data_IF_984020501443
#
_entry.id   IF_984020501443
#
_cell.length_a   1.000
_cell.length_b   1.000
_cell.length_c   1.000
_cell.angle_alpha   90.00
_cell.angle_beta   90.00
_cell.angle_gamma   90.00
#
_symmetry.space_group_name_H-M   'P 1'
#
loop_
_entity.id
_entity.type
_entity.pdbx_description
1 polymer ?
#
# COMPACT_ATOMS: atom_id res chain seq x y z
N UNK A 1 -7.41 -7.89 -10.58
CA UNK A 1 -6.42 -8.74 -10.29
C UNK A 1 -5.24 -7.53 -11.50
N UNK A 2 -3.88 -7.79 -11.46
CA UNK A 2 -3.09 -6.79 -12.17
C UNK A 2 -3.29 -7.51 -13.48
N UNK A 3 -3.70 -8.88 -13.57
CA UNK A 3 -3.91 -9.18 -15.11
C UNK A 3 -5.37 -8.90 -15.89
N UNK A 4 -5.87 -8.03 -15.09
CA UNK A 4 -7.60 -8.08 -15.35
C UNK A 4 -7.07 -6.05 -15.93
N UNK A 5 -6.10 -5.47 -15.46
CA UNK A 5 -5.83 -4.11 -15.54
C UNK A 5 -4.35 -3.74 -16.48
N UNK A 6 -3.69 -4.79 -16.60
CA UNK A 6 -2.44 -4.33 -17.59
C UNK A 6 -2.29 -5.86 -18.62
N UNK A 7 -3.37 -6.58 -18.83
CA UNK A 7 -3.16 -7.68 -19.71
C UNK A 7 -1.81 -8.39 -19.19
N UNK A 8 -2.26 -10.16 -19.64
CA UNK A 8 -1.38 -11.27 -19.52
C UNK A 8 0.20 -11.29 -20.21
N UNK A 9 0.64 -9.93 -20.79
CA UNK A 9 1.92 -9.71 -21.37
C UNK A 9 3.08 -9.37 -20.72
N UNK A 10 2.63 -8.53 -19.50
CA UNK A 10 3.87 -7.86 -18.87
C UNK A 10 3.22 -8.32 -17.01
N UNK A 11 2.51 -8.79 -16.83
CA UNK A 11 2.05 -9.48 -15.69
C UNK A 11 3.10 -9.76 -14.65
N UNK A 12 3.87 -10.64 -15.66
CA UNK A 12 5.63 -10.89 -13.64
C UNK A 12 6.01 -9.44 -14.08
N UNK A 13 6.46 -8.46 -14.59
CA UNK A 13 6.95 -7.30 -14.17
C UNK A 13 6.08 -6.23 -13.05
N UNK A 14 4.53 -6.21 -13.85
CA UNK A 14 3.87 -5.23 -13.06
C UNK A 14 3.56 -5.81 -11.29
N UNK A 15 3.76 -7.27 -11.51
CA UNK A 15 3.20 -8.04 -10.37
C UNK A 15 5.01 -7.89 -8.94
N UNK A 16 5.79 -8.30 -9.92
CA UNK A 16 7.30 -8.20 -9.53
C UNK A 16 7.32 -6.42 -9.06
N UNK A 17 7.12 -5.62 -9.23
CA UNK A 17 6.99 -4.50 -8.91
C UNK A 17 6.13 -4.21 -7.76
N UNK A 18 4.99 -4.81 -8.11
CA UNK A 18 4.27 -4.83 -6.34
C UNK A 18 4.67 -5.40 -5.29
N UNK A 19 5.26 -6.53 -5.48
CA UNK A 19 5.62 -7.48 -4.54
C UNK A 19 7.00 -6.79 -4.23
N UNK A 20 8.15 -6.13 -4.73
CA UNK A 20 9.06 -5.19 -4.16
C UNK A 20 8.84 -4.03 -3.37
N UNK A 21 7.20 -3.33 -3.80
CA UNK A 21 6.91 -2.69 -3.10
C UNK A 21 6.80 -3.17 -1.51
N UNK A 22 5.92 -4.17 -1.67
CA UNK A 22 5.07 -5.08 -0.35
C UNK A 22 6.26 -5.37 0.31
N UNK A 23 7.63 -6.43 0.14
CA UNK A 23 8.84 -6.34 0.60
C UNK A 23 9.19 -5.04 1.17
N UNK A 24 9.48 -4.22 0.60
CA UNK A 24 10.15 -2.67 1.29
C UNK A 24 9.39 -1.96 2.05
N UNK A 25 7.57 -1.78 2.05
CA UNK A 25 6.73 -1.74 3.27
C UNK A 25 6.54 -2.57 4.17
N UNK A 26 7.09 -3.68 4.23
CA UNK A 26 7.41 -4.76 5.23
C UNK A 26 8.32 -4.64 6.22
N UNK A 27 9.62 -3.77 5.18
CA UNK A 27 11.00 -3.95 6.12
C UNK A 27 10.83 -2.21 6.94
N UNK A 28 10.10 -1.61 6.36
CA UNK A 28 9.76 0.33 6.69
C UNK A 28 8.85 0.29 7.52
N UNK A 29 7.46 0.03 8.03
CA UNK A 29 6.47 -0.41 8.36
C UNK A 29 6.91 -0.07 9.52
N UNK A 30 7.54 -1.45 10.48
CA UNK A 30 7.48 -1.42 11.96
C UNK A 30 9.04 -0.91 12.20
N UNK A 31 10.11 -0.03 11.73
CA UNK A 31 11.11 0.91 11.88
C UNK A 31 10.01 1.84 12.04
N UNK A 32 9.30 2.50 11.24
CA UNK A 32 8.52 3.67 11.40
C UNK A 32 7.47 3.69 11.99
N UNK A 33 7.03 2.70 12.87
CA UNK A 33 6.36 2.28 14.30
C UNK A 33 7.00 2.40 14.97
N UNK A 34 8.03 1.87 15.34
CA UNK A 34 8.91 2.21 16.35
C UNK A 34 9.52 3.52 16.90
N UNK A 35 10.07 4.30 15.82
CA UNK A 35 10.38 5.67 15.70
C UNK A 35 9.15 6.50 16.04
N UNK A 36 7.89 6.57 15.86
CA UNK A 36 6.53 6.73 16.46
C UNK A 36 6.39 6.90 17.98
N UNK A 37 6.65 5.66 18.06
CA UNK A 37 6.54 5.28 19.75
C UNK A 37 8.02 5.79 20.47
N UNK A 38 8.53 5.98 19.86
CA UNK A 38 9.76 6.62 20.20
C UNK A 38 9.86 7.94 20.91
N UNK A 39 9.49 8.63 20.11
CA UNK A 39 8.98 10.06 19.64
C UNK A 39 7.94 10.55 20.77
N UNK A 40 6.66 9.58 21.03
CA UNK A 40 5.55 10.17 21.24
C UNK A 40 5.28 9.17 22.90
N UNK A 41 6.63 8.07 23.28
CA UNK A 41 6.06 7.05 24.24
C UNK A 41 4.93 6.57 24.42
N UNK A 42 3.90 6.72 23.58
CA UNK A 42 2.63 5.83 23.57
C UNK A 42 1.64 5.76 21.64
N UNK A 43 1.14 4.90 21.73
CA UNK A 43 0.29 3.88 20.59
C UNK A 43 -0.41 5.11 19.87
N UNK A 44 -0.77 6.11 20.70
CA UNK A 44 -2.10 7.00 20.10
C UNK A 44 -1.20 7.36 19.02
N UNK A 45 -0.61 8.05 18.88
CA UNK A 45 0.37 9.08 17.50
C UNK A 45 0.39 8.31 16.38
N UNK A 46 1.08 6.54 16.50
CA UNK A 46 1.34 5.49 15.20
C UNK A 46 -0.31 5.11 15.12
N UNK A 47 -1.58 5.04 15.74
CA UNK A 47 -2.49 4.79 15.45
C UNK A 47 -3.49 5.95 14.50
N UNK A 48 -2.90 7.31 14.91
CA UNK A 48 -3.38 8.25 14.10
C UNK A 48 -2.60 7.94 12.82
N UNK A 49 -1.57 8.24 12.88
CA UNK A 49 -1.05 8.29 11.49
C UNK A 49 -1.31 7.13 10.22
N UNK A 50 -1.43 6.04 10.76
CA UNK A 50 -2.26 4.85 10.43
C UNK A 50 -3.27 4.90 9.81
N UNK A 51 -4.20 5.57 10.57
CA UNK A 51 -5.45 5.56 10.27
C UNK A 51 -5.31 6.92 9.08
N UNK A 52 -4.63 7.63 9.40
CA UNK A 52 -4.66 8.54 7.98
C UNK A 52 -3.66 8.17 6.42
N UNK A 53 -2.58 7.09 6.71
CA UNK A 53 -2.72 6.57 5.35
C UNK A 53 -3.42 5.58 5.11
N UNK A 54 -4.56 5.12 5.89
CA UNK A 54 -5.31 4.05 5.20
C UNK A 54 -6.42 4.66 4.86
N UNK A 55 -6.88 6.28 5.23
CA UNK A 55 -7.61 6.85 4.57
C UNK A 55 -7.46 7.58 3.35
N UNK A 56 -5.92 7.99 2.99
CA UNK A 56 -5.19 8.53 2.04
C UNK A 56 -5.42 7.10 0.81
N UNK A 57 -5.34 5.50 1.59
CA UNK A 57 -5.21 4.64 0.50
C UNK A 57 -6.18 4.59 0.09
N UNK A 58 -7.74 4.57 0.93
CA UNK A 58 -9.01 4.42 0.32
C UNK A 58 -9.14 5.49 -0.83
N UNK A 59 -9.04 6.72 -0.25
CA UNK A 59 -8.88 8.09 -1.45
C UNK A 59 -8.81 7.81 -2.50
N UNK A 60 -6.97 7.03 -2.47
CA UNK A 60 -6.88 6.67 -3.86
C UNK A 60 -7.47 5.59 -4.43
N UNK A 61 -8.14 4.44 -3.78
CA UNK A 61 -8.68 3.54 -4.52
C UNK A 61 -9.63 4.13 -4.57
N UNK A 62 -10.48 4.54 -4.29
CA UNK A 62 -11.95 5.13 -4.76
C UNK A 62 -11.89 6.00 -5.96
N UNK A 63 -10.37 6.54 -6.22
CA UNK A 63 -10.50 7.43 -7.23
C UNK A 63 -9.72 6.75 -9.09
N UNK A 64 -9.49 5.22 -8.35
CA UNK A 64 -8.98 3.98 -9.56
C UNK A 64 -9.72 3.99 -9.82
N UNK A 65 -9.90 4.33 -11.34
CA UNK A 65 -11.18 3.60 -12.14
C UNK A 65 -11.36 2.37 -12.76
N UNK A 66 -12.21 1.38 -12.63
CA UNK A 66 -12.12 0.04 -12.72
C UNK A 66 -11.89 -0.16 -14.19
N UNK A 67 -11.21 -1.75 -14.24
CA UNK A 67 -10.52 -1.93 -14.73
C UNK A 67 -11.95 -2.46 -16.05
N UNK A 68 -11.97 -1.91 -17.36
CA UNK A 68 -12.91 -2.95 -18.53
C UNK A 68 -12.70 -4.06 -17.90
N UNK A 69 -13.75 -4.72 -17.95
CA UNK A 69 -14.29 -6.21 -17.40
C UNK A 69 -14.16 -6.45 -19.07
N UNK A 70 -13.28 -7.25 -19.71
CA UNK A 70 -13.56 -7.81 -21.05
C UNK A 70 -13.92 -9.37 -20.79
N UNK A 71 -15.16 -9.07 -21.23
CA UNK A 71 -15.97 -10.55 -21.45
C UNK A 71 -14.79 -11.31 -22.27
#
# INVERSE_FOLDING_TARGET
TTADFFGMRNLGNNYGLLLTAWGVAGIIGPMAGGWVFDATRGYAAAFRIAALLAAVAAAVVATVKAPPVRQ
#
